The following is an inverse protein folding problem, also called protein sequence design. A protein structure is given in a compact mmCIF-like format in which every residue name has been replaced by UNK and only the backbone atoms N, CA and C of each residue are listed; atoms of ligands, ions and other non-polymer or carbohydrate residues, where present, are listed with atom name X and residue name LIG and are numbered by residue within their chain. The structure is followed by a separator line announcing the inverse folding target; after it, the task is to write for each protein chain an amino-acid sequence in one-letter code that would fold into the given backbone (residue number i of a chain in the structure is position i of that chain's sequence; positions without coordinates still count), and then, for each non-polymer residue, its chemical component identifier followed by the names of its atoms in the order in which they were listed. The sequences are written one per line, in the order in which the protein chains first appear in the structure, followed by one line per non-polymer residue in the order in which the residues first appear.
data_IF_589225046527
#
_entry.id   IF_589225046527
#
_cell.length_a   1.000
_cell.length_b   1.000
_cell.length_c   1.000
_cell.angle_alpha   90.00
_cell.angle_beta   90.00
_cell.angle_gamma   90.00
#
_symmetry.space_group_name_H-M   'P 1'
#
loop_
_entity.id
_entity.type
_entity.pdbx_description
1 polymer ?
#
# COMPACT_ATOMS: atom_id res chain seq x y z
N UNK A 1 32.59 -4.04 12.37
CA UNK A 1 33.08 -2.82 11.42
C UNK A 1 32.36 -3.02 10.11
N UNK A 2 31.98 -1.93 8.92
CA UNK A 2 31.40 -1.63 7.76
C UNK A 2 32.63 -1.73 7.12
N UNK A 3 32.68 -2.31 5.77
CA UNK A 3 34.03 -1.91 4.70
C UNK A 3 34.44 -0.59 4.54
N UNK A 4 33.26 0.22 4.78
CA UNK A 4 33.79 1.59 4.85
C UNK A 4 34.50 2.15 6.19
N UNK A 5 33.97 1.52 6.75
CA UNK A 5 34.70 2.06 8.21
C UNK A 5 36.48 1.53 8.61
N UNK A 6 37.00 -0.08 7.77
CA UNK A 6 37.97 -0.47 7.89
C UNK A 6 38.56 0.26 7.02
N UNK A 7 38.14 0.84 5.56
CA UNK A 7 38.76 2.04 4.66
C UNK A 7 39.63 3.06 5.43
N UNK A 8 38.53 3.91 5.90
CA UNK A 8 39.14 5.09 6.81
C UNK A 8 39.75 4.73 7.95
N UNK A 9 40.11 3.66 8.43
CA UNK A 9 40.54 3.24 9.62
C UNK A 9 42.07 3.05 9.11
N UNK A 10 42.29 2.37 8.13
CA UNK A 10 43.33 2.31 7.12
C UNK A 10 44.00 3.41 6.54
N UNK A 11 43.30 4.28 6.54
CA UNK A 11 43.85 5.26 5.96
C UNK A 11 44.15 6.39 6.84
N UNK A 12 43.74 5.99 7.53
CA UNK A 12 44.56 7.23 8.92
C UNK A 12 45.69 6.54 9.95
N UNK A 13 45.73 5.19 9.64
CA UNK A 13 46.43 4.19 10.25
C UNK A 13 47.66 4.43 9.26
N UNK A 14 47.35 4.50 7.95
CA UNK A 14 48.83 4.37 6.85
C UNK A 14 49.64 6.08 6.83
N UNK A 15 48.47 7.12 7.52
CA UNK A 15 49.56 8.39 7.88
C UNK A 15 50.23 8.43 9.49
N UNK A 16 49.88 7.30 10.20
CA UNK A 16 50.44 7.60 11.14
C UNK A 16 52.29 6.77 11.06
N UNK A 17 51.82 5.40 10.47
CA UNK A 17 52.61 4.52 10.25
C UNK A 17 53.93 5.61 9.26
N UNK A 18 52.93 6.38 7.98
CA UNK A 18 54.58 7.09 7.27
C UNK A 18 55.32 7.84 7.68
N UNK A 19 54.61 8.53 9.27
CA UNK A 19 55.24 9.65 9.81
C UNK A 19 56.42 9.18 10.64
N UNK A 20 56.14 7.62 10.98
CA UNK A 20 56.99 6.28 12.07
C UNK A 20 58.09 6.85 10.62
N UNK A 21 58.12 6.03 9.36
CA UNK A 21 58.46 5.41 8.94
C UNK A 21 59.49 6.93 8.31
N UNK A 22 59.17 8.06 7.78
CA UNK A 22 59.93 9.04 7.35
C UNK A 22 60.13 9.47 8.56
N UNK A 23 60.31 9.47 9.93
CA UNK A 23 60.66 10.04 10.94
C UNK A 23 60.34 12.22 11.25
N UNK A 24 59.59 12.20 9.99
CA UNK A 24 59.08 13.29 9.95
C UNK A 24 57.76 13.72 9.54
N UNK A 25 56.74 14.01 10.50
CA UNK A 25 55.30 14.63 10.67
C UNK A 25 55.12 15.20 9.62
N UNK A 26 55.82 16.39 9.60
CA UNK A 26 55.49 17.58 8.40
C UNK A 26 55.61 16.65 7.04
N UNK A 27 56.24 16.17 6.78
CA UNK A 27 56.41 15.67 5.56
C UNK A 27 55.34 14.10 5.39
N UNK A 28 55.39 13.37 6.39
CA UNK A 28 54.20 12.96 5.81
C UNK A 28 52.84 13.43 5.92
N UNK A 29 52.22 14.28 6.73
CA UNK A 29 51.40 15.22 5.68
C UNK A 29 51.36 15.64 4.86
N UNK A 30 52.30 16.68 4.24
CA UNK A 30 52.27 16.70 2.83
C UNK A 30 52.14 15.99 2.14
N UNK A 31 52.64 14.79 2.41
CA UNK A 31 52.87 13.49 1.13
C UNK A 31 51.15 12.84 0.82
N UNK A 32 50.64 12.86 2.19
CA UNK A 32 48.94 12.16 2.35
C UNK A 32 48.30 12.98 2.52
N UNK A 33 48.38 14.69 2.27
CA UNK A 33 47.38 15.48 1.88
C UNK A 33 46.59 16.29 3.28
N UNK A 34 47.20 15.82 4.36
CA UNK A 34 46.29 15.98 5.83
C UNK A 34 47.45 16.86 6.21
N UNK A 35 46.53 17.76 7.16
CA UNK A 35 46.72 18.97 8.30
C UNK A 35 48.24 18.02 9.56
N UNK A 36 48.94 18.60 9.92
CA UNK A 36 49.50 18.46 11.35
C UNK A 36 49.28 18.08 12.39
N UNK A 37 47.94 19.27 12.12
CA UNK A 37 46.39 19.16 13.53
C UNK A 37 45.95 17.95 13.33
N UNK A 38 45.50 17.69 12.35
CA UNK A 38 44.75 16.09 12.49
C UNK A 38 45.38 15.02 12.57
N UNK A 39 47.05 15.10 12.26
CA UNK A 39 47.43 14.14 12.36
C UNK A 39 48.20 13.80 14.13
N UNK A 40 47.79 14.60 14.81
CA UNK A 40 47.87 14.55 16.55
C UNK A 40 46.90 14.35 16.80
N UNK A 41 45.41 14.84 15.77
CA UNK A 41 44.45 13.89 16.80
C UNK A 41 43.97 12.90 16.47
N UNK A 42 44.48 12.09 15.61
CA UNK A 42 44.75 10.55 14.79
C UNK A 42 45.86 9.65 16.34
N UNK A 43 46.53 10.80 16.35
CA UNK A 43 47.85 9.90 17.47
C UNK A 43 46.98 10.02 18.95
N UNK A 44 46.71 11.14 19.64
CA UNK A 44 46.35 10.94 20.87
C UNK A 44 44.68 10.05 20.79
N UNK A 45 44.00 9.75 19.68
CA UNK A 45 42.92 8.60 19.55
C UNK A 45 43.53 7.51 19.58
N UNK A 46 44.75 7.50 18.98
CA UNK A 46 45.61 5.41 19.42
C UNK A 46 46.05 5.94 20.24
N UNK A 47 46.40 6.84 21.20
CA UNK A 47 47.01 6.91 22.34
C UNK A 47 45.88 6.64 23.39
N UNK A 48 45.33 6.95 23.43
CA UNK A 48 43.94 7.01 24.30
C UNK A 48 42.89 5.87 24.06
N UNK A 49 42.87 5.11 23.00
CA UNK A 49 41.94 4.23 22.80
C UNK A 49 41.73 3.19 21.79
N UNK A 50 43.08 2.83 21.70
CA UNK A 50 43.35 2.06 20.32
C UNK A 50 43.25 2.30 18.90
N UNK A 51 43.69 1.43 18.20
CA UNK A 51 42.72 1.16 16.78
C UNK A 51 41.28 2.01 16.30
N UNK A 52 40.67 0.90 17.49
CA UNK A 52 39.39 1.25 17.17
C UNK A 52 39.26 2.57 17.74
N UNK A 53 39.58 3.86 18.15
CA UNK A 53 39.23 5.04 18.52
C UNK A 53 39.45 5.97 17.30
N UNK A 54 39.97 5.60 15.89
CA UNK A 54 40.02 5.50 14.62
C UNK A 54 38.93 6.19 13.98
N UNK A 55 37.72 5.53 14.30
CA UNK A 55 36.62 5.25 13.65
C UNK A 55 35.99 6.70 14.32
N UNK A 56 35.48 6.90 13.42
CA UNK A 56 34.64 8.29 13.43
C UNK A 56 33.18 7.95 13.90
N UNK A 57 33.15 8.53 14.97
CA UNK A 57 31.67 8.73 16.06
C UNK A 57 31.51 10.08 15.56
N UNK A 58 29.98 9.54 15.18
CA UNK A 58 29.55 10.53 14.00
C UNK A 58 29.13 11.83 15.41
N UNK A 59 29.55 13.23 15.45
CA UNK A 59 29.07 14.32 16.35
C UNK A 59 27.87 14.54 15.99
N UNK A 60 27.28 14.38 15.21
CA UNK A 60 25.74 14.61 15.57
C UNK A 60 25.04 14.25 16.19
N UNK A 61 25.24 15.06 17.19
CA UNK A 61 23.81 14.81 18.44
C UNK A 61 22.47 14.70 18.30
N UNK A 62 21.34 14.44 18.16
CA UNK A 62 20.17 15.34 17.76
C UNK A 62 19.52 16.09 18.59
N UNK A 63 19.13 17.47 17.96
CA UNK A 63 18.63 18.35 18.75
C UNK A 63 17.33 18.29 19.07
N UNK A 64 17.21 18.10 20.76
CA UNK A 64 15.98 18.03 21.44
C UNK A 64 14.56 18.65 20.87
N UNK A 65 14.98 19.88 20.64
CA UNK A 65 14.00 21.30 20.43
C UNK A 65 13.73 21.06 19.30
N UNK A 66 14.03 20.24 18.28
CA UNK A 66 13.04 19.84 16.95
C UNK A 66 12.30 18.94 16.94
N UNK A 67 12.13 18.00 17.92
CA UNK A 67 11.21 17.26 18.66
C UNK A 67 9.49 17.60 18.56
N UNK A 68 9.17 16.85 17.34
CA UNK A 68 7.51 17.54 17.71
C UNK A 68 6.86 17.48 19.07
N UNK A 69 5.99 17.96 19.41
CA UNK A 69 5.21 17.36 20.94
C UNK A 69 4.90 16.03 20.73
N UNK A 70 4.50 15.82 22.35
CA UNK A 70 4.92 14.12 22.93
C UNK A 70 2.94 14.35 22.20
N UNK A 71 2.00 14.82 22.53
CA UNK A 71 0.84 14.08 21.79
C UNK A 71 1.03 14.22 20.26
N UNK A 72 1.81 15.03 19.48
CA UNK A 72 1.84 14.81 18.01
C UNK A 72 2.30 13.20 18.19
N UNK A 73 3.35 13.04 18.85
CA UNK A 73 4.14 11.62 18.53
C UNK A 73 3.44 10.32 18.59
N UNK A 74 2.65 10.47 20.11
CA UNK A 74 1.77 9.57 20.54
C UNK A 74 0.48 8.96 19.29
N UNK A 75 0.27 10.01 19.01
CA UNK A 75 -0.80 10.28 18.15
C UNK A 75 -0.09 9.79 16.62
N UNK A 76 1.11 9.60 16.16
CA UNK A 76 1.66 8.62 15.45
C UNK A 76 1.47 7.58 15.34
N UNK A 77 2.49 6.91 16.96
CA UNK A 77 2.32 6.01 17.52
C UNK A 77 1.50 5.15 17.41
N UNK A 78 0.40 6.01 18.10
CA UNK A 78 -1.03 4.89 17.82
C UNK A 78 -1.74 4.61 16.29
N UNK A 79 -1.95 6.01 15.17
CA UNK A 79 -2.19 6.00 14.08
C UNK A 79 -1.10 4.74 13.81
N UNK A 80 -0.18 4.83 13.57
CA UNK A 80 1.05 3.61 13.27
C UNK A 80 0.85 1.88 13.51
N UNK A 81 -0.17 2.04 14.49
CA UNK A 81 -0.42 0.67 15.44
C UNK A 81 -1.45 -0.04 14.45
N UNK A 82 -2.45 0.93 15.07
CA UNK A 82 -4.23 0.86 14.86
C UNK A 82 -4.19 1.08 13.38
N UNK A 83 -3.25 1.48 12.52
CA UNK A 83 -3.53 1.63 10.40
C UNK A 83 -2.50 1.47 9.87
N UNK A 84 -2.14 0.05 10.38
CA UNK A 84 -0.21 0.05 10.05
C UNK A 84 -0.08 0.16 8.65
N UNK A 85 -1.15 -0.03 7.51
CA UNK A 85 -0.45 0.17 6.11
C UNK A 85 -1.09 1.45 5.20
N UNK A 86 -1.18 2.45 6.85
CA UNK A 86 -0.96 3.99 6.05
C UNK A 86 0.67 4.26 6.08
N UNK A 87 0.85 4.87 4.87
CA UNK A 87 2.32 5.83 4.42
C UNK A 87 2.39 7.11 5.05
N UNK A 88 3.80 7.35 5.16
CA UNK A 88 3.53 8.28 6.29
C UNK A 88 3.13 9.91 5.39
N UNK A 89 2.82 9.74 4.51
CA UNK A 89 1.90 11.73 3.69
C UNK A 89 0.81 11.18 4.56
N UNK A 90 -0.04 9.83 4.10
CA UNK A 90 -1.70 9.79 4.54
C UNK A 90 -1.56 9.59 5.96
N UNK A 91 -0.95 9.45 6.67
CA UNK A 91 -0.74 9.45 7.77
C UNK A 91 -0.45 11.20 8.81
N UNK A 92 0.18 11.75 7.87
CA UNK A 92 0.48 13.29 7.53
C UNK A 92 -1.26 14.21 7.46
N UNK A 93 -1.39 13.78 6.23
CA UNK A 93 -2.72 13.95 5.97
C UNK A 93 -3.90 14.16 7.23
N UNK A 94 -4.12 12.62 7.58
CA UNK A 94 -5.08 11.80 8.58
C UNK A 94 -4.88 13.46 9.70
N UNK A 95 -3.71 13.14 10.31
CA UNK A 95 -3.34 14.01 11.70
C UNK A 95 -3.83 15.72 11.42
N UNK A 96 -3.36 16.36 10.19
CA UNK A 96 -3.62 17.66 9.48
C UNK A 96 -5.44 17.50 10.09
N UNK A 97 -6.56 16.25 9.52
CA UNK A 97 -7.77 16.94 9.89
C UNK A 97 -7.94 16.95 11.59
N UNK A 98 -7.53 15.88 12.10
CA UNK A 98 -7.04 16.16 12.91
C UNK A 98 -6.43 17.32 14.00
N UNK A 99 -6.19 18.79 13.04
CA UNK A 99 -5.58 19.93 13.80
C UNK A 99 -4.26 19.65 13.61
N UNK A 100 -3.39 18.56 13.92
CA UNK A 100 -1.93 18.49 14.01
C UNK A 100 -1.38 18.55 12.67
N UNK A 101 -0.60 19.71 12.42
CA UNK A 101 0.03 20.21 11.33
C UNK A 101 1.91 19.08 11.51
N UNK A 102 2.07 18.11 10.59
CA UNK A 102 3.32 17.34 10.73
C UNK A 102 3.35 17.15 9.15
N UNK A 103 4.37 17.17 8.43
CA UNK A 103 5.08 16.61 7.23
C UNK A 103 5.30 15.01 7.05
N UNK A 104 5.06 14.86 5.84
CA UNK A 104 5.60 13.45 6.50
C UNK A 104 7.12 12.70 6.31
N UNK A 105 7.96 13.70 6.57
CA UNK A 105 9.45 13.00 6.95
C UNK A 105 9.37 12.96 8.58
N UNK A 106 8.45 14.82 8.90
CA UNK A 106 8.62 14.50 10.36
C UNK A 106 7.72 12.71 10.99
N UNK A 107 6.49 12.24 10.24
CA UNK A 107 6.30 11.43 10.77
C UNK A 107 7.04 10.43 10.67
N UNK A 108 8.13 10.36 9.57
CA UNK A 108 8.75 8.83 9.38
C UNK A 108 10.14 9.20 10.94
N UNK A 109 10.20 10.35 10.48
CA UNK A 109 11.32 10.54 11.91
C UNK A 109 10.75 9.68 13.16
N UNK A 110 9.72 9.77 13.79
CA UNK A 110 9.10 9.23 14.87
C UNK A 110 9.14 8.03 14.58
N UNK A 111 8.85 7.49 13.51
CA UNK A 111 8.30 6.03 13.07
C UNK A 111 10.09 5.60 13.62
N UNK A 112 11.02 5.78 13.07
CA UNK A 112 12.35 5.85 12.92
C UNK A 112 13.03 5.62 14.64
N UNK A 113 12.51 5.98 15.33
CA UNK A 113 12.45 6.22 16.49
C UNK A 113 12.24 5.01 17.42
N UNK A 114 10.91 4.88 17.15
CA UNK A 114 9.73 3.93 17.61
C UNK A 114 9.95 2.50 16.99
N UNK A 115 10.80 2.24 15.82
CA UNK A 115 11.05 0.82 15.69
C UNK A 115 9.78 0.62 14.44
N UNK A 116 9.27 1.56 13.73
CA UNK A 116 7.85 1.86 13.02
C UNK A 116 7.88 1.96 11.47
N UNK A 117 9.06 1.64 11.24
CA UNK A 117 10.06 2.02 10.03
C UNK A 117 9.15 1.09 9.11
N UNK A 118 8.72 0.20 8.68
CA UNK A 118 8.48 -0.48 7.38
C UNK A 118 6.88 -0.87 8.11
N UNK A 119 5.79 -1.00 7.26
CA UNK A 119 4.77 -2.03 7.26
C UNK A 119 4.87 -3.19 7.97
N UNK A 120 5.73 -4.02 8.21
CA UNK A 120 5.92 -5.26 8.39
C UNK A 120 6.12 -4.89 10.17
N UNK A 121 7.11 -4.17 10.66
CA UNK A 121 7.38 -3.33 11.80
C UNK A 121 6.01 -2.89 12.93
N UNK A 122 5.24 -2.22 11.85
CA UNK A 122 3.78 -1.74 12.17
C UNK A 122 3.16 -3.11 12.61
N UNK A 123 2.98 -3.68 11.71
CA UNK A 123 1.88 -4.98 11.81
C UNK A 123 2.37 -5.57 12.68
N UNK A 124 3.88 -6.12 13.40
CA UNK A 124 4.13 -6.75 14.86
C UNK A 124 3.38 -6.26 15.74
N UNK A 125 4.17 -4.48 15.79
CA UNK A 125 3.93 -4.19 16.23
C UNK A 125 1.76 -3.66 17.44
N UNK A 126 0.66 -3.81 15.90
CA UNK A 126 -0.31 -4.50 16.09
C UNK A 126 -0.40 -5.92 16.63
N UNK A 127 0.00 -6.61 16.29
CA UNK A 127 -0.05 -8.10 16.68
C UNK A 127 0.55 -8.10 18.39
N UNK A 128 1.32 -7.31 18.69
CA UNK A 128 1.75 -7.79 19.92
C UNK A 128 0.96 -7.12 20.70
N UNK A 129 0.05 -5.57 20.99
CA UNK A 129 -1.21 -4.76 21.18
C UNK A 129 -2.29 -5.69 21.65
N UNK A 130 -2.77 -6.43 20.23
CA UNK A 130 -3.79 -7.55 20.02
C UNK A 130 -3.93 -8.55 21.30
N UNK A 131 -2.21 -8.83 21.05
CA UNK A 131 -2.31 -10.06 22.15
C UNK A 131 -2.17 -9.27 23.67
N UNK A 132 -1.35 -8.39 23.71
CA UNK A 132 -1.68 -8.09 25.49
C UNK A 132 -3.06 -7.66 25.72
N UNK A 133 -4.03 -7.69 24.31
CA UNK A 133 -5.34 -7.17 24.80
C UNK A 133 -6.33 -8.85 24.79
N UNK A 134 -5.73 -9.77 24.26
CA UNK A 134 -6.45 -10.95 25.35
C UNK A 134 -6.62 -12.20 23.77
N UNK A 135 -6.39 -10.98 22.36
CA UNK A 135 -7.07 -12.00 21.15
C UNK A 135 -5.66 -13.09 20.76
N UNK A 136 -6.18 -14.38 20.75
CA UNK A 136 -5.16 -15.36 20.11
C UNK A 136 -5.19 -15.49 18.80
N UNK A 137 -4.24 -14.92 17.93
CA UNK A 137 -5.03 -15.23 16.64
C UNK A 137 -4.13 -16.50 16.21
N UNK A 138 -5.00 -17.42 15.28
CA UNK A 138 -4.74 -18.53 14.98
C UNK A 138 -3.13 -18.31 13.68
N UNK A 139 -2.39 -19.25 13.75
CA UNK A 139 -1.36 -19.24 12.98
C UNK A 139 -1.57 -19.85 11.43
N UNK A 140 -2.32 -20.59 11.49
CA UNK A 140 -3.27 -20.87 9.97
C UNK A 140 -3.53 -18.92 9.45
N UNK A 141 -3.96 -18.38 10.32
CA UNK A 141 -4.84 -17.03 9.72
C UNK A 141 -3.06 -15.89 8.71
N UNK A 142 -2.36 -15.81 10.45
CA UNK A 142 -1.27 -15.22 9.87
C UNK A 142 -0.27 -15.63 8.27
N UNK A 143 -0.59 -17.41 8.06
CA UNK A 143 0.40 -17.66 7.26
C UNK A 143 -0.23 -17.84 5.95
N UNK A 144 -1.94 -17.75 5.25
CA UNK A 144 -2.67 -17.76 4.53
C UNK A 144 -2.29 -16.28 3.84
N UNK A 145 -1.87 -15.03 4.73
CA UNK A 145 -1.89 -13.38 4.39
C UNK A 145 -0.15 -13.31 4.33
N UNK A 146 0.50 -14.08 4.61
CA UNK A 146 1.77 -13.58 4.10
C UNK A 146 2.39 -14.19 2.70
N UNK A 147 2.06 -15.50 2.36
CA UNK A 147 2.18 -15.82 1.15
C UNK A 147 2.06 -15.23 -0.07
N UNK A 148 1.18 -14.27 -0.72
CA UNK A 148 1.07 -13.47 -1.49
C UNK A 148 1.88 -11.92 -2.03
N UNK A 149 2.99 -12.63 -2.33
CA UNK A 149 4.00 -11.30 -3.34
C UNK A 149 3.64 -10.63 -3.93
N UNK A 150 3.08 -9.64 -4.23
CA UNK A 150 2.26 -9.14 -5.65
C UNK A 150 2.80 -8.60 -6.44
N UNK A 151 3.66 -8.89 -7.55
CA UNK A 151 4.95 -8.18 -8.17
C UNK A 151 4.48 -7.08 -8.28
N UNK A 152 5.20 -5.76 -8.40
CA UNK A 152 4.72 -4.56 -8.72
C UNK A 152 5.39 -4.52 -10.37
N UNK A 153 4.44 -4.60 -11.01
CA UNK A 153 4.31 -4.76 -12.69
C UNK A 153 3.65 -2.76 -13.08
N UNK A 154 4.60 -2.10 -13.93
CA UNK A 154 3.99 -0.91 -14.15
C UNK A 154 2.86 -0.81 -15.07
N UNK A 155 1.67 -0.94 -14.76
CA UNK A 155 0.66 -1.01 -16.00
C UNK A 155 0.18 -0.07 -16.91
N UNK A 156 -0.19 -0.66 -18.04
CA UNK A 156 -0.41 0.59 -19.50
C UNK A 156 -1.82 1.02 -19.26
N UNK A 157 -1.67 2.13 -19.93
CA UNK A 157 -2.57 3.48 -19.64
C UNK A 157 -4.13 2.38 -20.37
N UNK A 158 -5.24 2.34 -19.79
CA UNK A 158 -6.45 2.23 -20.00
C UNK A 158 -7.13 3.69 -20.36
N UNK A 159 -7.46 3.64 -21.70
CA UNK A 159 -8.56 4.90 -22.10
C UNK A 159 -9.89 5.05 -21.15
N UNK A 160 -10.05 5.84 -20.51
CA UNK A 160 -11.55 5.86 -20.19
C UNK A 160 -12.10 6.96 -20.37
N UNK A 161 -13.49 7.28 -20.57
CA UNK A 161 -14.22 8.76 -20.74
C UNK A 161 -15.05 9.29 -19.98
N UNK A 162 -15.59 8.37 -18.87
CA UNK A 162 -16.51 8.99 -17.83
C UNK A 162 -16.65 7.57 -16.72
N UNK A 163 -17.21 7.95 -15.53
CA UNK A 163 -17.88 6.17 -14.66
C UNK A 163 -18.74 5.67 -15.36
N UNK A 164 -18.97 4.17 -15.23
CA UNK A 164 -19.48 3.51 -16.15
C UNK A 164 -18.87 3.21 -17.84
N UNK A 165 -18.06 3.81 -18.22
CA UNK A 165 -17.50 3.55 -19.57
C UNK A 165 -16.66 2.36 -19.50
N UNK A 166 -16.06 1.76 -18.56
CA UNK A 166 -15.51 0.35 -18.12
C UNK A 166 -15.47 0.52 -17.17
N UNK A 167 -15.79 -0.75 -16.45
CA UNK A 167 -15.41 -1.47 -15.49
C UNK A 167 -14.42 -2.83 -15.68
N UNK A 168 -13.56 -2.70 -14.74
CA UNK A 168 -12.32 -4.24 -14.37
C UNK A 168 -12.91 -5.02 -13.15
N UNK A 169 -13.16 -6.11 -13.36
CA UNK A 169 -13.88 -7.41 -12.72
C UNK A 169 -13.00 -8.79 -12.49
N UNK A 170 -12.63 -8.78 -11.51
CA UNK A 170 -11.70 -9.60 -10.75
C UNK A 170 -11.75 -10.47 -10.02
N UNK A 171 -11.40 -11.81 -9.86
CA UNK A 171 -11.52 -12.85 -8.47
C UNK A 171 -10.17 -12.81 -7.66
N UNK A 172 -10.32 -12.69 -6.44
CA UNK A 172 -9.54 -12.27 -5.69
C UNK A 172 -9.41 -13.87 -4.75
N UNK A 173 -9.03 -14.89 -4.61
CA UNK A 173 -8.20 -15.31 -2.99
C UNK A 173 -8.45 -14.49 -2.03
N UNK A 174 -9.02 -14.64 -1.19
CA UNK A 174 -8.94 -14.26 0.27
C UNK A 174 -7.67 -15.08 0.86
N UNK A 175 -8.58 -16.57 1.46
CA UNK A 175 -7.77 -17.07 2.36
C UNK A 175 -8.95 -18.52 2.92
N UNK A 176 -8.41 -19.48 3.48
CA UNK A 176 -9.24 -20.26 4.04
C UNK A 176 -9.37 -19.79 5.47
N UNK A 177 -10.84 -20.15 6.10
CA UNK A 177 -11.22 -20.00 7.05
C UNK A 177 -11.81 -21.25 7.83
N UNK A 178 -11.24 -21.29 9.22
CA UNK A 178 -11.84 -22.95 9.85
C UNK A 178 -13.26 -22.25 10.07
N UNK A 179 -14.28 -23.83 9.84
CA UNK A 179 -15.60 -23.62 9.84
C UNK A 179 -16.49 -23.25 8.32
N UNK A 180 -15.77 -22.53 7.54
CA UNK A 180 -16.35 -21.94 5.93
C UNK A 180 -15.59 -22.65 5.11
N UNK A 181 -14.33 -22.74 5.17
CA UNK A 181 -13.55 -23.27 3.88
C UNK A 181 -13.02 -22.06 3.30
N UNK A 182 -12.97 -22.27 1.99
CA UNK A 182 -12.09 -21.38 0.92
C UNK A 182 -12.62 -19.51 0.79
N UNK A 183 -12.37 -18.75 1.04
CA UNK A 183 -13.31 -17.68 0.69
C UNK A 183 -12.61 -16.78 -0.35
N UNK A 184 -13.22 -16.64 -1.40
CA UNK A 184 -12.64 -15.59 -2.54
C UNK A 184 -13.91 -14.96 -2.62
N UNK A 185 -13.42 -13.75 -3.03
CA UNK A 185 -13.88 -12.41 -3.27
C UNK A 185 -14.03 -11.88 -4.91
N UNK A 186 -15.11 -11.64 -4.93
CA UNK A 186 -15.06 -10.69 -6.33
C UNK A 186 -15.02 -9.34 -5.88
N UNK A 187 -14.23 -8.80 -7.07
CA UNK A 187 -14.36 -7.44 -7.32
C UNK A 187 -14.24 -6.60 -8.49
N UNK A 188 -15.21 -5.39 -8.23
CA UNK A 188 -15.24 -4.59 -9.38
C UNK A 188 -15.05 -3.68 -9.24
N UNK A 189 -13.83 -2.92 -10.14
CA UNK A 189 -13.09 -1.04 -9.98
C UNK A 189 -14.01 -0.19 -11.41
N UNK A 190 -14.46 0.47 -11.05
CA UNK A 190 -14.51 1.53 -11.84
C UNK A 190 -13.24 2.23 -12.44
N UNK A 191 -13.47 1.94 -13.58
CA UNK A 191 -11.75 2.40 -14.12
C UNK A 191 -11.81 4.04 -14.30
N UNK A 192 -12.87 4.60 -14.44
CA UNK A 192 -12.14 6.42 -14.14
C UNK A 192 -12.14 6.48 -13.20
N UNK A 193 -13.10 6.18 -12.15
CA UNK A 193 -12.99 7.16 -10.71
C UNK A 193 -12.61 6.27 -9.46
N UNK A 194 -12.20 4.93 -10.15
CA UNK A 194 -11.73 3.89 -8.97
C UNK A 194 -12.55 3.59 -8.08
N UNK A 195 -13.94 3.89 -7.92
CA UNK A 195 -14.82 3.66 -7.18
C UNK A 195 -15.01 1.89 -7.50
N UNK A 196 -15.21 1.04 -5.94
CA UNK A 196 -14.99 -0.10 -5.66
C UNK A 196 -16.26 -0.95 -5.07
N UNK A 197 -16.24 -2.25 -5.58
CA UNK A 197 -17.06 -3.27 -5.00
C UNK A 197 -16.31 -4.46 -4.53
N UNK A 198 -16.87 -4.49 -3.66
CA UNK A 198 -16.15 -6.29 -2.79
C UNK A 198 -17.27 -7.17 -2.57
N UNK A 199 -17.60 -8.46 -2.76
CA UNK A 199 -18.30 -9.25 -2.45
C UNK A 199 -17.87 -10.64 -2.21
N UNK A 200 -18.19 -11.22 -0.87
CA UNK A 200 -17.25 -12.62 -0.54
C UNK A 200 -18.28 -13.70 -0.46
N UNK A 201 -17.53 -14.81 -0.85
CA UNK A 201 -18.10 -16.14 -1.52
C UNK A 201 -17.33 -17.37 -1.14
N UNK A 202 -18.11 -18.27 -0.81
CA UNK A 202 -17.15 -19.55 -0.70
C UNK A 202 -16.61 -20.35 -1.95
N UNK A 203 -17.15 -19.85 -2.98
CA UNK A 203 -16.92 -20.33 -4.16
C UNK A 203 -16.59 -19.63 -5.53
N UNK A 204 -15.64 -19.93 -6.67
CA UNK A 204 -15.17 -19.45 -7.87
C UNK A 204 -15.94 -19.67 -8.96
N UNK A 205 -17.35 -18.71 -9.31
CA UNK A 205 -18.14 -19.46 -10.26
C UNK A 205 -18.31 -18.19 -11.09
N UNK A 206 -19.05 -18.38 -12.08
CA UNK A 206 -19.45 -17.27 -13.17
C UNK A 206 -20.78 -17.21 -12.61
N UNK A 207 -21.49 -17.50 -11.55
CA UNK A 207 -23.02 -17.12 -10.67
C UNK A 207 -22.28 -16.19 -10.07
N UNK A 208 -21.39 -16.71 -8.83
CA UNK A 208 -21.34 -15.31 -8.20
C UNK A 208 -20.14 -13.82 -8.63
N UNK A 209 -19.83 -14.53 -10.13
CA UNK A 209 -18.75 -13.30 -10.84
C UNK A 209 -20.52 -12.19 -10.98
N UNK A 210 -21.54 -12.80 -11.76
CA UNK A 210 -22.68 -12.34 -12.07
C UNK A 210 -23.51 -11.54 -10.91
N UNK A 211 -23.17 -12.12 -9.80
CA UNK A 211 -24.03 -11.96 -8.69
C UNK A 211 -23.99 -10.56 -7.58
N UNK A 212 -22.39 -10.41 -8.33
CA UNK A 212 -21.53 -9.09 -7.85
C UNK A 212 -22.13 -7.52 -8.41
N UNK A 213 -22.28 -7.53 -10.03
CA UNK A 213 -22.87 -7.28 -10.97
C UNK A 213 -24.12 -6.73 -10.61
N UNK A 214 -25.20 -7.64 -10.07
CA UNK A 214 -26.36 -7.57 -9.88
C UNK A 214 -26.71 -7.16 -8.53
N UNK A 215 -26.14 -7.26 -7.68
CA UNK A 215 -26.25 -7.08 -6.49
C UNK A 215 -26.02 -5.91 -5.95
N UNK A 216 -24.81 -5.49 -6.32
CA UNK A 216 -24.21 -4.36 -5.84
C UNK A 216 -23.48 -2.81 -6.87
N UNK A 217 -23.40 -3.38 -7.90
CA UNK A 217 -23.00 -2.71 -8.78
C UNK A 217 -23.64 -2.06 -10.20
N UNK A 218 -24.90 -2.88 -10.58
CA UNK A 218 -25.97 -2.30 -11.45
C UNK A 218 -26.67 -1.33 -10.41
N UNK A 219 -27.27 -2.00 -9.44
CA UNK A 219 -28.24 -0.93 -8.57
C UNK A 219 -27.43 0.52 -8.42
N UNK A 220 -26.24 0.41 -7.83
CA UNK A 220 -25.39 1.74 -7.89
C UNK A 220 -25.40 2.75 -8.81
N UNK A 221 -25.26 2.14 -10.21
CA UNK A 221 -25.14 2.57 -11.36
C UNK A 221 -26.07 3.49 -11.67
N UNK A 222 -27.37 2.43 -11.76
CA UNK A 222 -28.84 3.14 -11.85
C UNK A 222 -28.95 3.98 -10.92
N UNK A 223 -29.05 3.65 -9.53
CA UNK A 223 -29.59 4.82 -8.76
C UNK A 223 -28.63 6.15 -8.37
N UNK A 224 -27.16 5.88 -9.26
CA UNK A 224 -26.78 7.44 -9.49
C UNK A 224 -27.19 7.98 -11.13
N UNK A 225 -28.39 7.21 -11.79
CA UNK A 225 -28.50 7.51 -12.95
C UNK A 225 -27.32 8.11 -14.01
N UNK A 226 -26.77 6.49 -13.99
CA UNK A 226 -25.83 5.96 -15.12
C UNK A 226 -25.87 4.74 -15.06
N UNK A 227 -25.14 4.04 -16.42
CA UNK A 227 -25.02 2.57 -17.31
C UNK A 227 -23.96 2.17 -17.14
N UNK A 228 -23.37 0.91 -16.54
CA UNK A 228 -22.24 0.68 -16.92
C UNK A 228 -22.04 -0.65 -17.97
N UNK A 229 -21.35 0.50 -19.41
CA UNK A 229 -21.54 0.12 -20.45
C UNK A 229 -20.56 -1.49 -21.15
N UNK A 230 -19.58 -1.47 -20.40
CA UNK A 230 -18.51 -2.44 -20.80
C UNK A 230 -17.81 -2.63 -19.52
N UNK A 231 -17.33 -4.13 -19.47
CA UNK A 231 -16.74 -5.27 -18.31
C UNK A 231 -15.79 -5.79 -19.07
N UNK A 232 -14.49 -5.56 -17.99
CA UNK A 232 -13.23 -5.94 -18.44
C UNK A 232 -12.90 -7.28 -17.54
N UNK A 233 -12.72 -7.97 -18.09
CA UNK A 233 -11.91 -9.69 -17.53
C UNK A 233 -10.61 -10.38 -18.08
N UNK A 234 -10.13 -10.97 -16.91
CA UNK A 234 -9.06 -12.19 -17.42
C UNK A 234 -9.90 -13.04 -18.34
N UNK A 235 -9.46 -13.96 -18.78
CA UNK A 235 -9.97 -15.61 -19.61
C UNK A 235 -10.26 -16.59 -18.32
N UNK A 236 -10.31 -16.05 -17.06
CA UNK A 236 -10.77 -17.15 -15.99
C UNK A 236 -12.29 -17.88 -16.58
N UNK A 237 -12.83 -18.95 -15.70
CA UNK A 237 -13.75 -19.63 -16.50
C UNK A 237 -14.91 -19.44 -15.52
N UNK A 238 -14.43 -18.26 -14.54
CA UNK A 238 -15.90 -17.77 -14.00
C UNK A 238 -16.64 -16.68 -15.00
N UNK A 239 -15.41 -16.32 -15.64
CA UNK A 239 -15.93 -15.25 -16.53
C UNK A 239 -16.15 -15.56 -18.01
N UNK A 240 -15.73 -16.63 -18.50
CA UNK A 240 -15.70 -17.05 -19.89
C UNK A 240 -15.67 -18.60 -20.18
N UNK A 241 -16.66 -18.73 -21.40
CA UNK A 241 -16.94 -20.14 -21.46
C UNK A 241 -17.66 -19.77 -22.91
N UNK A 242 -18.77 -20.57 -23.09
CA UNK A 242 -19.19 -21.18 -24.26
C UNK A 242 -20.46 -19.73 -24.40
N UNK A 243 -20.22 -18.89 -25.39
CA UNK A 243 -21.03 -17.56 -24.97
C UNK A 243 -22.82 -17.80 -24.90
N UNK A 244 -23.16 -18.67 -25.55
CA UNK A 244 -24.66 -18.98 -25.76
C UNK A 244 -24.99 -19.93 -24.52
N UNK A 245 -23.96 -20.26 -23.65
CA UNK A 245 -24.39 -21.07 -22.36
C UNK A 245 -23.48 -20.82 -21.06
N UNK A 246 -22.70 -19.65 -21.12
CA UNK A 246 -21.86 -19.22 -20.13
C UNK A 246 -22.97 -18.07 -18.69
N UNK A 247 -23.07 -18.52 -17.89
CA UNK A 247 -23.87 -18.17 -16.99
C UNK A 247 -23.96 -15.66 -16.80
N UNK A 248 -22.82 -15.87 -16.49
CA UNK A 248 -22.10 -15.08 -16.87
C UNK A 248 -21.75 -13.91 -18.73
N UNK A 249 -21.71 -14.89 -18.98
CA UNK A 249 -21.73 -14.02 -20.34
C UNK A 249 -23.20 -13.96 -20.98
N UNK A 250 -24.00 -14.31 -20.65
CA UNK A 250 -25.37 -14.15 -20.56
C UNK A 250 -26.42 -13.34 -20.26
N UNK A 251 -25.54 -12.74 -18.71
CA UNK A 251 -26.14 -12.25 -17.80
C UNK A 251 -25.43 -11.07 -18.65
N UNK A 252 -24.57 -10.73 -18.79
CA UNK A 252 -23.96 -9.17 -19.72
C UNK A 252 -24.46 -8.78 -20.49
N UNK A 253 -24.93 -10.12 -21.53
CA UNK A 253 -26.09 -9.38 -22.72
C UNK A 253 -27.45 -9.29 -22.10
N UNK A 254 -27.81 -10.23 -21.27
CA UNK A 254 -29.27 -9.60 -20.79
C UNK A 254 -28.96 -7.82 -20.45
N UNK A 255 -28.20 -7.79 -19.62
CA UNK A 255 -28.01 -6.05 -19.49
C UNK A 255 -27.55 -5.26 -20.39
N UNK A 256 -27.61 -5.68 -21.40
CA UNK A 256 -26.70 -4.44 -22.85
C UNK A 256 -25.17 -4.28 -22.25
N UNK A 257 -24.67 -5.19 -21.66
CA UNK A 257 -22.73 -4.64 -21.50
C UNK A 257 -21.56 -5.59 -22.32
N UNK A 258 -21.43 -4.53 -22.72
CA UNK A 258 -20.02 -5.22 -23.42
C UNK A 258 -19.36 -5.70 -22.60
N UNK A 259 -18.53 -7.40 -23.09
CA UNK A 259 -17.69 -7.90 -22.44
C UNK A 259 -16.04 -7.93 -23.35
N UNK A 260 -14.91 -7.17 -22.70
CA UNK A 260 -14.11 -6.94 -23.35
C UNK A 260 -13.09 -7.95 -22.54
N UNK A 261 -12.32 -8.59 -23.02
CA UNK A 261 -11.44 -10.02 -21.49
C UNK A 261 -9.77 -9.52 -22.52
N UNK A 262 -8.69 -9.63 -21.62
CA UNK A 262 -7.95 -9.05 -21.79
C UNK A 262 -6.85 -9.84 -22.91
N UNK A 263 -5.85 -9.50 -23.25
CA UNK A 263 -5.14 -10.33 -24.46
C UNK A 263 -4.62 -11.44 -23.15
N UNK A 264 -4.22 -12.67 -24.27
CA UNK A 264 -3.24 -13.39 -23.94
C UNK A 264 -1.44 -13.02 -23.40
N UNK A 265 -0.67 -12.88 -22.09
CA UNK A 265 -0.08 -12.34 -22.01
C UNK A 265 0.44 -11.30 -22.12
N UNK A 266 -0.57 -10.04 -22.02
CA UNK A 266 -0.72 -8.74 -21.82
C UNK A 266 -1.14 -8.48 -20.42
N UNK A 267 -0.24 -8.35 -19.23
CA UNK A 267 -0.86 -7.70 -17.58
C UNK A 267 -1.33 -6.18 -17.88
N UNK A 268 -0.97 -5.60 -18.87
CA UNK A 268 -0.99 -4.28 -18.87
C UNK A 268 -2.59 -3.74 -18.36
N UNK A 269 -3.81 -4.81 -18.70
CA UNK A 269 -4.96 -4.24 -18.60
C UNK A 269 -5.57 -4.49 -17.47
N UNK A 270 -5.24 -5.37 -16.73
CA UNK A 270 -5.89 -5.84 -15.47
C UNK A 270 -5.32 -5.19 -14.30
N UNK A 271 -4.87 -4.63 -14.38
CA UNK A 271 -3.71 -3.61 -13.25
C UNK A 271 -4.57 -2.56 -12.33
N UNK A 272 -5.30 -2.48 -12.69
CA UNK A 272 -6.72 -1.56 -11.85
C UNK A 272 -6.96 -2.26 -10.44
N UNK A 273 -7.73 -3.88 -10.97
CA UNK A 273 -8.03 -5.01 -10.20
C UNK A 273 -7.38 -5.49 -9.02
N UNK A 274 -5.75 -5.40 -9.54
CA UNK A 274 -4.58 -5.81 -9.14
C UNK A 274 -4.26 -4.60 -8.13
N UNK A 275 -4.00 -3.25 -8.20
CA UNK A 275 -3.38 -2.44 -7.56
C UNK A 275 -4.69 -2.25 -5.98
N UNK A 276 -6.03 -2.67 -6.63
CA UNK A 276 -7.00 -2.67 -5.51
C UNK A 276 -6.93 -4.02 -4.63
N UNK A 277 -6.55 -5.12 -5.36
CA UNK A 277 -6.22 -6.49 -4.31
C UNK A 277 -5.04 -6.36 -3.79
N UNK A 278 -3.77 -5.20 -3.81
CA UNK A 278 -2.48 -4.95 -2.62
C UNK A 278 -3.20 -4.01 -1.86
N UNK A 279 -4.11 -2.74 -2.42
CA UNK A 279 -4.31 -2.16 -1.21
C UNK A 279 -5.59 -3.34 -0.28
N UNK A 280 -6.31 -3.33 -0.35
CA UNK A 280 -7.42 -4.29 -0.03
C UNK A 280 -6.77 -5.42 1.07
N UNK A 281 -5.48 -5.75 0.24
CA UNK A 281 -4.98 -7.15 1.52
C UNK A 281 -4.17 -6.64 2.10
N UNK A 282 -3.64 -5.18 2.14
CA UNK A 282 -2.91 -4.78 3.33
C UNK A 282 -3.65 -4.04 4.03
N UNK A 283 -4.64 -3.10 3.61
CA UNK A 283 -5.29 -2.05 4.59
C UNK A 283 -6.51 -2.71 5.56
N UNK A 284 -7.28 -4.42 4.85
CA UNK A 284 -8.25 -4.53 5.02
C UNK A 284 -7.83 -5.95 5.55
N UNK A 285 -7.41 -6.99 5.00
CA UNK A 285 -7.31 -8.34 5.42
C UNK A 285 -6.45 -8.53 6.48
N UNK A 286 -4.98 -7.91 6.14
CA UNK A 286 -3.76 -8.04 6.97
C UNK A 286 -4.25 -7.29 8.18
N UNK A 287 -5.09 -6.79 8.55
CA UNK A 287 -5.07 -5.50 9.56
C UNK A 287 -6.65 -6.47 10.60
N UNK A 288 -7.37 -6.85 10.03
CA UNK A 288 -8.57 -7.10 10.22
C UNK A 288 -8.26 -8.80 10.97
N UNK A 289 -8.11 -9.49 10.35
CA UNK A 289 -7.90 -11.08 10.74
C UNK A 289 -6.50 -10.33 11.94
N UNK A 290 -6.08 -9.86 12.29
CA UNK A 290 -5.29 -9.34 13.54
C UNK A 290 -5.87 -8.78 14.83
N UNK A 291 -7.39 -8.07 14.10
CA UNK A 291 -8.17 -7.35 15.37
C UNK A 291 -8.97 -8.31 15.66
N UNK A 292 -9.95 -8.87 14.23
CA UNK A 292 -11.08 -9.66 15.27
C UNK A 292 -10.82 -11.22 14.38
N UNK A 293 -11.71 -12.00 15.43
CA UNK A 293 -11.66 -13.60 15.06
C UNK A 293 -13.04 -13.58 14.19
N UNK A 294 -13.36 -13.78 13.24
CA UNK A 294 -14.47 -14.29 12.54
C UNK A 294 -15.40 -15.70 12.69
N UNK A 295 -16.50 -15.58 12.68
CA UNK A 295 -17.26 -16.78 13.02
C UNK A 295 -17.80 -17.67 11.92
N UNK A 296 -18.01 -16.59 10.76
CA UNK A 296 -18.59 -16.98 9.82
C UNK A 296 -18.49 -15.63 8.50
N UNK A 297 -18.80 -16.27 7.20
CA UNK A 297 -18.63 -15.30 5.98
C UNK A 297 -19.40 -14.30 6.31
N UNK A 298 -20.58 -14.23 6.70
CA UNK A 298 -21.28 -12.76 7.17
C UNK A 298 -20.95 -11.59 8.07
N UNK A 299 -20.19 -11.98 8.91
CA UNK A 299 -19.97 -11.03 9.61
C UNK A 299 -18.45 -10.52 9.01
N UNK A 300 -17.30 -11.25 8.25
CA UNK A 300 -16.47 -10.58 7.40
C UNK A 300 -17.01 -9.34 6.29
N UNK A 301 -18.02 -9.85 6.03
CA UNK A 301 -18.26 -9.08 4.96
C UNK A 301 -19.33 -7.60 5.27
N UNK A 302 -19.66 -8.04 6.40
CA UNK A 302 -20.18 -6.56 7.28
C UNK A 302 -18.85 -5.86 7.56
N UNK A 303 -17.82 -6.16 7.78
CA UNK A 303 -16.26 -5.54 8.38
C UNK A 303 -16.39 -4.76 6.91
N UNK A 304 -16.15 -6.01 5.85
CA UNK A 304 -15.53 -5.39 4.15
C UNK A 304 -16.57 -4.25 3.50
N UNK A 305 -17.78 -4.39 3.92
CA UNK A 305 -18.64 -3.55 3.15
C UNK A 305 -18.46 -2.34 4.01
N UNK A 306 -18.29 -1.78 5.25
CA UNK A 306 -17.64 -0.91 6.04
C UNK A 306 -16.33 -0.59 5.52
N UNK A 307 -15.51 -1.01 5.22
CA UNK A 307 -14.25 -1.09 4.56
C UNK A 307 -14.66 -0.08 3.12
N UNK A 308 -15.14 -0.77 2.14
CA UNK A 308 -15.15 -0.55 1.06
C UNK A 308 -15.68 1.38 1.01
N UNK A 309 -16.94 1.33 1.78
CA UNK A 309 -17.62 2.78 2.21
C UNK A 309 -16.38 3.82 2.26
N UNK A 310 -15.78 3.56 3.41
CA UNK A 310 -14.42 4.38 3.59
C UNK A 310 -13.54 4.77 2.59
N UNK A 311 -13.16 3.30 2.02
CA UNK A 311 -12.57 3.52 0.31
C UNK A 311 -12.78 4.63 -0.53
N UNK A 312 -14.12 4.38 -0.41
CA UNK A 312 -14.41 5.11 -1.15
C UNK A 312 -15.01 6.63 -0.88
N UNK A 313 -14.96 6.74 0.07
CA UNK A 313 -15.42 8.12 0.64
C UNK A 313 -14.73 8.91 1.36
N UNK A 314 -13.54 8.33 2.15
CA UNK A 314 -12.59 9.03 2.70
C UNK A 314 -11.02 9.03 1.92
N UNK A 315 -10.55 7.36 1.27
CA UNK A 315 -9.22 7.27 1.18
C UNK A 315 -9.16 8.32 -0.59
N UNK A 316 -8.33 8.77 -0.25
CA UNK A 316 -7.49 9.75 -1.50
C UNK A 316 -7.09 9.18 -2.19
N UNK A 317 -7.49 9.41 -3.61
CA UNK A 317 -6.22 8.63 -5.20
C UNK A 317 -5.63 9.58 -5.76
N UNK A 318 -4.05 9.45 -5.82
CA UNK A 318 -3.24 9.72 -6.54
C UNK A 318 -3.20 9.56 -8.04
N UNK A 319 -4.26 9.03 -8.75
CA UNK A 319 -4.29 8.87 -10.11
C UNK A 319 -4.69 9.36 -10.86
N UNK A 320 -4.46 9.68 -11.85
CA UNK A 320 -4.98 10.74 -13.36
C UNK A 320 -5.96 11.20 -12.92
N UNK A 321 -7.27 10.91 -12.85
CA UNK A 321 -8.72 11.30 -12.67
C UNK A 321 -9.26 11.67 -11.42
N UNK A 322 -8.43 11.02 -10.34
CA UNK A 322 -8.65 11.63 -9.19
C UNK A 322 -8.17 12.48 -8.78
N UNK A 323 -6.79 13.30 -8.99
CA UNK A 323 -6.19 14.12 -8.80
C UNK A 323 -5.93 14.34 -7.41
N UNK A 324 -5.77 13.14 -6.21
CA UNK A 324 -5.82 13.60 -4.77
C UNK A 324 -7.30 13.59 -4.35
N UNK A 325 -8.53 13.48 -5.04
CA UNK A 325 -9.65 14.09 -4.47
C UNK A 325 -10.06 11.91 -4.08
N UNK A 326 -10.76 11.64 -3.25
CA UNK A 326 -11.55 10.20 -3.52
C UNK A 326 -12.94 9.62 -4.68
N UNK A 327 -12.56 8.09 -4.32
CA UNK A 327 -13.51 7.61 -6.12
C UNK A 327 -14.50 8.38 -6.03
N UNK A 328 -15.56 8.41 -4.88
CA UNK A 328 -16.94 8.86 -4.96
C UNK A 328 -16.68 10.56 -5.70
N UNK A 329 -15.89 11.30 -5.06
CA UNK A 329 -16.21 12.58 -5.54
C UNK A 329 -15.24 12.71 -6.80
N UNK A 330 -15.17 11.46 -7.12
CA UNK A 330 -14.17 11.60 -8.50
C UNK A 330 -15.56 10.95 -9.42
N UNK A 331 -16.50 10.18 -9.27
CA UNK A 331 -17.04 9.66 -9.85
C UNK A 331 -18.54 10.45 -9.74
N UNK A 332 -18.77 11.45 -8.78
CA UNK A 332 -19.85 12.47 -8.87
C UNK A 332 -19.47 13.19 -9.98
N UNK A 333 -18.52 14.06 -9.47
CA UNK A 333 -17.88 14.67 -10.87
C UNK A 333 -18.22 14.21 -12.23
N UNK A 334 -17.11 12.93 -12.95
CA UNK A 334 -17.40 12.65 -13.89
C UNK A 334 -18.75 11.86 -14.41
N UNK A 335 -19.98 11.98 -13.28
CA UNK A 335 -21.06 11.54 -13.80
C UNK A 335 -21.45 12.94 -14.56
N UNK A 336 -21.33 14.11 -14.36
CA UNK A 336 -21.67 15.33 -15.43
C UNK A 336 -21.16 15.13 -16.73
N UNK A 337 -19.80 14.62 -16.95
CA UNK A 337 -19.42 13.86 -18.56
C UNK A 337 -20.26 12.96 -18.98
N UNK A 338 -20.89 12.05 -18.03
CA UNK A 338 -21.62 11.07 -18.69
C UNK A 338 -23.06 11.28 -19.25
N UNK A 339 -23.74 12.40 -18.57
CA UNK A 339 -24.86 13.28 -19.16
C UNK A 339 -24.70 14.04 -19.87
N UNK A 340 -23.75 14.86 -20.02
CA UNK A 340 -23.28 15.65 -21.41
C UNK A 340 -23.18 14.85 -22.82
N UNK A 341 -22.68 13.68 -22.29
CA UNK A 341 -22.28 12.94 -23.62
C UNK A 341 -23.89 11.69 -24.05
N UNK A 342 -24.81 11.51 -23.21
CA UNK A 342 -25.96 10.53 -23.18
C UNK A 342 -26.98 11.39 -23.14
N UNK A 343 -26.60 13.23 -23.27
CA UNK A 343 -27.86 13.72 -23.97
C UNK A 343 -27.84 14.02 -25.69
N UNK A 344 -26.63 13.95 -26.42
CA UNK A 344 -25.70 13.45 -27.45
C UNK A 344 -26.78 12.51 -27.91
N UNK A 345 -26.60 11.61 -27.62
CA UNK A 345 -27.11 10.47 -28.02
C UNK A 345 -28.31 10.45 -28.42
N UNK A 346 -29.56 10.89 -27.65
CA UNK A 346 -30.77 11.18 -27.86
C UNK A 346 -31.36 12.52 -28.62
N UNK A 347 -30.63 13.08 -28.81
CA UNK A 347 -30.76 14.61 -29.53
C UNK A 347 -30.23 14.49 -31.05
N UNK A 348 -29.50 13.49 -31.62
CA UNK A 348 -29.51 12.79 -33.03
C UNK A 348 -30.10 11.59 -33.22
#
# INVERSE_FOLDING_TARGET
MTSTQQKIIKNKLGLLNLAEELGNVSRACKVMGYSRDTFYRYKQAVDEGGLEALVDRSKRKPNLRNRVAQEIEDAIVDLAINEPALGQVRVANELRHRGFSISGAGVRGVWMRHGLQTFKHRLKALEKKVAEEGILLTEGQIQALERKKVDDETFGEIETEHPGYLGSQDTFYVGTMKGVGRIYQQTFVDTYSKVAFAKLYTAKTAITAADLLNDRVLPFFEAKGGQLLRVLTDRGTEFCGRMDEHPYQLFLAINDIDHTKTRVKSPQTNGICERFHKTILQEFYQVTFRKKLYRDLEELQQDLDAWIVRYNEERTHQGKMCCGRTPMATFEDGMKIWAEKSIGEVAA
#
